data_IF_267369322700
#
_entry.id   IF_267369322700
#
_cell.length_a   1.000
_cell.length_b   1.000
_cell.length_c   1.000
_cell.angle_alpha   90.00
_cell.angle_beta   90.00
_cell.angle_gamma   90.00
#
_symmetry.space_group_name_H-M   'P 1'
#
loop_
_entity.id
_entity.type
_entity.pdbx_description
1 polymer ?
#
# COMPACT_ATOMS: atom_id res chain seq x y z
N UNK A 1 3.13 14.30 23.52
CA UNK A 1 3.21 13.42 23.82
C UNK A 1 3.26 13.03 25.69
N UNK A 2 3.27 14.12 26.25
CA UNK A 2 2.97 14.33 27.58
C UNK A 2 1.98 14.71 28.29
N UNK A 3 1.11 15.36 27.34
CA UNK A 3 0.17 16.44 28.00
C UNK A 3 0.54 17.82 28.07
N UNK A 4 1.43 18.49 27.71
CA UNK A 4 1.75 19.28 28.07
C UNK A 4 1.49 21.18 26.79
N UNK A 5 0.39 20.45 25.64
CA UNK A 5 -0.26 21.01 25.23
C UNK A 5 1.21 21.57 23.87
N UNK A 6 1.88 20.67 23.64
CA UNK A 6 3.60 21.28 22.94
C UNK A 6 3.37 19.95 22.24
N UNK A 7 3.73 20.12 21.15
CA UNK A 7 4.02 19.27 20.54
C UNK A 7 5.88 18.85 19.95
N UNK A 8 5.82 17.45 20.58
CA UNK A 8 7.06 16.82 20.64
C UNK A 8 7.33 16.21 19.17
N UNK A 9 8.79 15.56 19.29
CA UNK A 9 9.51 15.08 18.43
C UNK A 9 9.56 13.77 18.62
N UNK A 10 9.37 12.62 17.88
CA UNK A 10 9.99 11.54 17.95
C UNK A 10 10.38 11.18 16.86
N UNK A 11 11.85 10.74 16.89
CA UNK A 11 13.02 10.46 16.36
C UNK A 11 13.62 8.74 16.68
N UNK A 12 13.82 7.81 15.00
CA UNK A 12 14.03 7.11 15.17
C UNK A 12 16.30 7.32 14.92
N UNK A 13 17.21 6.55 15.18
CA UNK A 13 18.65 6.71 15.41
C UNK A 13 19.47 5.26 14.77
N UNK A 14 19.89 6.13 14.15
CA UNK A 14 21.26 4.74 14.03
C UNK A 14 22.12 3.85 15.17
N UNK A 15 21.61 4.78 16.23
CA UNK A 15 22.40 4.02 17.27
C UNK A 15 21.26 2.93 18.51
N UNK A 16 20.56 2.48 17.68
CA UNK A 16 19.25 1.44 17.77
C UNK A 16 18.49 2.07 19.02
N UNK A 17 18.30 3.33 19.24
CA UNK A 17 17.12 4.31 19.94
C UNK A 17 15.86 4.39 19.37
N UNK A 18 14.62 4.58 19.87
CA UNK A 18 13.66 5.68 19.54
C UNK A 18 13.73 6.86 20.77
N UNK A 19 13.63 8.17 20.05
CA UNK A 19 13.53 9.31 20.90
C UNK A 19 12.24 10.10 20.87
N UNK A 20 12.09 10.28 22.48
CA UNK A 20 11.25 11.46 22.61
C UNK A 20 11.51 12.60 23.13
N UNK A 21 11.58 13.57 22.20
CA UNK A 21 12.04 14.87 22.58
C UNK A 21 10.99 15.68 22.47
N UNK A 22 11.21 16.66 23.90
CA UNK A 22 10.62 18.09 23.94
C UNK A 22 10.48 19.65 22.56
N UNK A 23 9.31 19.36 22.09
CA UNK A 23 9.42 20.12 20.57
C UNK A 23 9.84 21.73 20.90
N UNK A 24 10.03 21.87 22.61
CA UNK A 24 10.33 23.75 22.19
C UNK A 24 11.69 23.79 23.03
N UNK A 25 12.71 22.87 23.32
CA UNK A 25 13.54 22.81 23.86
C UNK A 25 14.92 21.43 23.30
N UNK A 26 14.10 20.78 23.06
CA UNK A 26 15.08 19.62 22.25
C UNK A 26 15.36 18.12 23.17
N UNK A 27 14.87 18.75 24.46
CA UNK A 27 15.15 17.56 25.62
C UNK A 27 14.44 16.30 26.06
N UNK A 28 15.53 15.57 26.30
CA UNK A 28 15.04 13.87 26.11
C UNK A 28 13.50 13.97 27.33
N UNK A 29 12.76 13.34 26.92
CA UNK A 29 11.42 12.93 27.57
C UNK A 29 11.56 11.70 27.82
N UNK A 30 12.00 11.09 26.91
CA UNK A 30 12.03 9.33 27.06
C UNK A 30 12.98 8.75 25.89
N UNK A 31 13.28 7.79 26.08
CA UNK A 31 14.00 6.76 25.01
C UNK A 31 13.61 4.95 25.47
N UNK A 32 13.69 4.68 24.00
CA UNK A 32 13.29 2.84 23.55
C UNK A 32 14.11 2.33 23.28
N UNK A 33 14.67 1.22 23.65
CA UNK A 33 15.86 0.68 22.98
C UNK A 33 14.96 -0.58 21.80
N UNK A 34 15.87 -0.63 20.72
CA UNK A 34 15.57 -1.72 19.75
C UNK A 34 16.78 -2.93 19.48
N UNK A 35 16.74 -3.67 18.72
CA UNK A 35 18.31 -4.91 18.21
C UNK A 35 18.37 -4.01 17.39
N UNK A 36 18.45 -3.03 16.92
CA UNK A 36 19.36 -2.72 15.66
C UNK A 36 18.71 -1.27 15.42
N UNK A 37 19.03 -0.54 14.23
CA UNK A 37 19.31 1.10 13.66
C UNK A 37 17.74 1.17 13.50
N UNK A 38 17.31 2.62 14.03
CA UNK A 38 15.50 2.83 13.28
C UNK A 38 16.20 3.95 12.21
N UNK A 39 16.23 3.28 10.96
CA UNK A 39 15.95 4.10 9.42
C UNK A 39 14.81 4.75 9.18
N UNK A 40 13.67 3.89 9.90
CA UNK A 40 12.52 4.25 9.44
C UNK A 40 12.14 5.64 9.71
N UNK A 41 10.95 6.07 9.60
CA UNK A 41 10.09 7.24 10.28
C UNK A 41 9.42 6.77 11.13
N UNK A 42 8.60 7.10 11.52
CA UNK A 42 7.60 6.79 12.88
C UNK A 42 6.36 7.11 12.02
N UNK A 43 5.85 6.09 12.34
CA UNK A 43 4.24 6.54 12.08
C UNK A 43 3.51 6.78 13.34
N UNK A 44 2.74 7.80 13.36
CA UNK A 44 1.72 8.03 14.54
C UNK A 44 0.42 8.17 14.54
N UNK A 45 -0.14 7.05 15.39
CA UNK A 45 -1.43 6.74 15.37
C UNK A 45 -2.25 5.71 16.79
N UNK A 46 -3.33 6.17 17.27
CA UNK A 46 -3.87 5.81 18.66
C UNK A 46 -4.36 4.17 18.04
N UNK A 47 -3.40 3.56 18.12
CA UNK A 47 -3.42 2.03 17.54
C UNK A 47 -4.40 1.21 18.36
N UNK A 48 -4.81 1.38 19.70
CA UNK A 48 -5.08 0.56 20.23
C UNK A 48 -6.63 1.05 21.00
N UNK A 49 -7.16 2.18 20.19
CA UNK A 49 -8.00 3.44 20.51
C UNK A 49 -8.36 3.25 21.99
N UNK A 50 -6.91 3.62 22.75
CA UNK A 50 -6.94 3.96 24.10
C UNK A 50 -7.08 5.73 24.40
N UNK A 51 -7.24 6.47 23.51
CA UNK A 51 -6.60 8.21 23.21
C UNK A 51 -5.18 8.64 23.32
N UNK A 52 -4.60 7.60 23.28
CA UNK A 52 -3.33 7.79 23.21
C UNK A 52 -2.28 7.31 21.88
N UNK A 53 -1.21 8.25 21.63
CA UNK A 53 -0.76 7.92 20.26
C UNK A 53 -0.04 7.00 20.26
N UNK A 54 0.39 6.39 19.70
CA UNK A 54 1.18 5.26 19.49
C UNK A 54 2.50 5.62 18.65
N UNK A 55 3.21 4.94 18.42
CA UNK A 55 4.36 4.93 17.79
C UNK A 55 4.98 3.96 17.15
N UNK A 56 4.77 3.64 15.71
CA UNK A 56 5.18 2.42 14.85
C UNK A 56 6.52 2.87 14.35
N UNK A 57 7.48 1.70 14.25
CA UNK A 57 8.98 2.12 13.97
C UNK A 57 9.11 0.63 13.53
N UNK A 58 10.03 0.64 11.96
CA UNK A 58 10.66 -0.69 11.56
C UNK A 58 12.86 -0.57 12.49
N UNK A 59 13.16 -1.38 12.34
CA UNK A 59 14.27 -1.77 12.93
C UNK A 59 15.58 -2.75 11.79
N UNK A 60 16.38 -2.62 10.99
CA UNK A 60 17.29 -3.37 10.95
C UNK A 60 17.43 -4.32 12.31
N UNK A 61 16.79 -4.60 12.92
CA UNK A 61 16.98 -6.14 13.91
C UNK A 61 15.75 -7.27 12.94
N UNK A 62 15.07 -6.47 11.80
CA UNK A 62 14.56 -7.48 11.16
C UNK A 62 12.87 -7.39 12.00
N UNK A 63 12.55 -6.13 12.80
CA UNK A 63 11.29 -6.28 13.94
C UNK A 63 10.35 -4.93 13.03
N UNK A 64 9.32 -5.15 13.68
CA UNK A 64 8.01 -3.77 13.45
C UNK A 64 8.00 -3.87 15.30
N UNK A 65 7.79 -2.85 15.76
CA UNK A 65 7.89 -2.40 16.92
C UNK A 65 6.60 -1.11 16.97
N UNK A 66 5.42 -1.44 18.09
CA UNK A 66 5.23 -0.80 18.73
C UNK A 66 5.33 -0.09 20.14
N UNK A 67 5.52 0.84 20.33
CA UNK A 67 6.06 1.89 21.82
C UNK A 67 4.83 3.10 21.60
N UNK A 68 4.00 2.78 22.65
CA UNK A 68 3.16 4.19 23.25
C UNK A 68 4.06 5.90 23.33
N UNK A 69 3.43 6.42 23.05
CA UNK A 69 4.16 7.82 22.73
C UNK A 69 4.48 8.18 23.97
N UNK A 70 3.54 8.04 25.24
CA UNK A 70 3.54 8.82 26.38
C UNK A 70 4.98 8.77 27.09
N UNK A 71 5.23 7.64 27.54
CA UNK A 71 6.37 6.48 28.21
C UNK A 71 7.54 5.55 27.73
N UNK A 72 7.46 5.54 26.12
CA UNK A 72 8.40 4.75 25.54
C UNK A 72 8.49 3.26 25.49
N UNK A 73 6.97 2.89 26.46
CA UNK A 73 6.44 1.11 26.95
C UNK A 73 6.80 0.44 25.22
N UNK A 74 7.29 -0.05 24.86
CA UNK A 74 7.11 -1.53 24.06
C UNK A 74 5.36 -1.69 24.49
N UNK A 75 4.39 -1.94 23.38
CA UNK A 75 3.41 -2.40 23.42
C UNK A 75 3.38 -3.92 22.58
N UNK A 76 4.17 -3.93 21.46
CA UNK A 76 4.68 -5.45 20.79
C UNK A 76 5.56 -4.70 19.80
N UNK A 77 6.04 -6.11 19.18
CA UNK A 77 6.58 -6.46 18.29
C UNK A 77 6.37 -7.64 17.30
N UNK A 78 6.54 -7.31 15.96
CA UNK A 78 6.67 -8.57 14.73
C UNK A 78 7.75 -8.93 13.72
N UNK A 79 8.16 -10.14 14.04
CA UNK A 79 9.52 -10.38 13.63
C UNK A 79 9.34 -10.71 12.30
N UNK A 80 10.03 -10.35 11.14
CA UNK A 80 9.88 -10.68 9.77
C UNK A 80 11.64 -11.37 9.43
N UNK A 81 11.54 -10.94 8.03
CA UNK A 81 12.96 -12.03 7.55
C UNK A 81 14.12 -11.32 7.50
N UNK A 82 13.72 -9.86 7.13
CA UNK A 82 15.52 -9.11 7.10
C UNK A 82 14.55 -7.33 7.52
N UNK A 83 15.54 -6.48 7.08
CA UNK A 83 15.47 -5.17 7.89
C UNK A 83 14.05 -4.41 7.22
N UNK A 84 13.73 -3.73 8.35
CA UNK A 84 13.11 -2.77 8.21
C UNK A 84 13.46 -1.62 8.00
N UNK A 85 13.46 -0.32 6.61
CA UNK A 85 13.83 0.40 7.16
C UNK A 85 13.56 1.91 6.26
N UNK A 86 11.69 1.39 5.96
CA UNK A 86 10.83 2.28 5.34
C UNK A 86 9.79 2.32 6.11
N UNK A 87 9.18 3.77 6.49
CA UNK A 87 8.21 4.31 7.45
C UNK A 87 6.75 3.07 7.18
N UNK A 88 6.49 3.08 8.28
CA UNK A 88 4.91 1.96 8.21
C UNK A 88 3.90 3.16 7.57
N UNK A 89 2.59 2.73 7.37
CA UNK A 89 1.24 3.28 7.59
C UNK A 89 0.55 2.77 8.16
N UNK A 90 -0.46 3.59 8.80
CA UNK A 90 -1.33 3.00 9.56
C UNK A 90 -2.92 3.33 9.70
N UNK A 91 -3.54 2.69 9.58
CA UNK A 91 -5.25 3.32 8.86
C UNK A 91 -5.94 1.38 9.11
N UNK A 92 -7.37 1.56 9.40
CA UNK A 92 -8.17 0.42 9.18
C UNK A 92 -8.22 0.11 7.92
N UNK A 93 -7.88 -0.76 7.52
CA UNK A 93 -8.19 -0.97 6.04
C UNK A 93 -8.95 -2.10 5.62
N UNK A 94 -9.11 -2.98 6.94
CA UNK A 94 -10.42 -3.99 7.07
C UNK A 94 -11.45 -3.33 7.10
N UNK A 95 -11.75 -2.39 7.40
CA UNK A 95 -13.61 -1.40 7.69
C UNK A 95 -13.84 -2.42 9.45
N UNK A 96 -13.29 -2.89 10.09
CA UNK A 96 -13.20 -3.32 11.19
C UNK A 96 -13.49 -2.36 12.43
N UNK A 97 -13.26 -0.95 12.10
CA UNK A 97 -12.58 -0.50 13.06
C UNK A 97 -11.96 -0.01 14.60
N UNK A 98 -10.53 -1.04 13.52
CA UNK A 98 -9.75 -1.26 14.30
C UNK A 98 -8.37 -0.85 13.41
N UNK A 99 -7.51 -0.10 13.71
CA UNK A 99 -6.43 0.04 12.52
C UNK A 99 -5.11 -1.40 12.61
N UNK A 100 -4.76 -1.24 11.61
CA UNK A 100 -3.54 -1.96 10.91
C UNK A 100 -2.29 -1.23 10.98
N UNK A 101 -1.18 -2.05 10.69
CA UNK A 101 -0.12 -1.37 10.50
C UNK A 101 0.56 -2.19 9.12
N UNK A 102 0.20 -1.48 8.37
CA UNK A 102 0.85 -1.64 7.04
C UNK A 102 2.31 -1.35 6.25
N UNK A 103 3.37 -2.51 6.21
CA UNK A 103 5.19 -1.99 5.92
C UNK A 103 5.68 -2.88 4.78
N UNK A 104 6.52 -2.65 4.36
CA UNK A 104 7.54 -3.39 3.47
C UNK A 104 8.87 -3.76 3.98
N UNK A 105 9.81 -5.05 4.22
CA UNK A 105 10.17 -5.48 4.66
C UNK A 105 11.52 -6.00 3.31
N UNK A 106 12.65 -6.24 3.62
CA UNK A 106 13.74 -6.48 2.56
C UNK A 106 13.98 -7.65 2.48
N UNK A 107 12.85 -8.50 2.88
CA UNK A 107 12.47 -9.92 2.54
C UNK A 107 11.89 -10.10 1.61
N UNK A 108 11.39 -9.58 0.76
CA UNK A 108 10.48 -9.22 -0.40
C UNK A 108 8.90 -9.41 -0.06
N UNK A 109 8.66 -8.89 1.31
CA UNK A 109 7.46 -9.30 1.56
C UNK A 109 6.59 -7.86 2.20
N UNK A 110 5.77 -7.57 1.92
CA UNK A 110 4.45 -6.41 2.51
C UNK A 110 3.72 -6.92 3.59
N UNK A 111 3.69 -6.21 4.55
CA UNK A 111 3.06 -7.18 5.88
C UNK A 111 1.77 -6.17 6.22
N UNK A 112 1.07 -6.87 6.98
CA UNK A 112 -0.39 -5.61 7.61
C UNK A 112 -0.39 -6.95 8.90
N UNK A 113 -0.36 -5.93 9.91
CA UNK A 113 -0.19 -6.40 11.14
C UNK A 113 -1.66 -5.68 11.69
N UNK A 114 -2.43 -6.21 12.67
CA UNK A 114 -3.12 -5.61 13.45
C UNK A 114 -2.71 -4.47 14.32
N UNK A 115 -3.02 -3.37 14.81
CA UNK A 115 -2.22 -2.34 15.20
C UNK A 115 -2.48 -2.30 16.80
N UNK A 116 -3.54 -2.93 17.23
CA UNK A 116 -3.07 -3.39 18.81
C UNK A 116 -3.01 -4.07 19.44
N UNK A 117 -2.58 -5.49 18.87
CA UNK A 117 -1.83 -6.60 19.34
C UNK A 117 -0.22 -7.33 18.24
N UNK A 118 0.24 -6.54 17.27
CA UNK A 118 0.59 -7.44 16.00
C UNK A 118 0.57 -8.14 15.18
N UNK A 119 -0.54 -9.17 15.46
CA UNK A 119 -1.36 -10.25 15.16
C UNK A 119 -1.16 -10.28 13.26
N UNK A 120 -0.60 -11.11 12.69
CA UNK A 120 -0.51 -11.11 10.60
C UNK A 120 -1.79 -11.30 10.59
N UNK A 121 -2.26 -10.41 9.70
CA UNK A 121 -3.66 -10.34 8.88
C UNK A 121 -3.19 -10.99 7.40
N UNK A 122 -2.55 -10.28 6.99
CA UNK A 122 -1.90 -10.73 5.72
C UNK A 122 -1.01 -10.57 5.22
N UNK A 123 0.04 -11.16 4.53
CA UNK A 123 1.13 -10.46 3.80
C UNK A 123 1.53 -11.04 2.21
N UNK A 124 1.82 -9.94 1.24
CA UNK A 124 2.12 -10.16 -0.07
C UNK A 124 3.63 -10.15 -0.48
N UNK A 125 3.70 -11.37 -1.50
CA UNK A 125 4.98 -11.67 -1.50
C UNK A 125 5.37 -11.41 -2.86
N UNK A 126 6.27 -9.75 -2.71
CA UNK A 126 6.59 -9.53 -4.17
C UNK A 126 7.44 -10.26 -5.45
N UNK A 127 7.97 -11.48 -4.94
CA UNK A 127 8.52 -12.54 -5.67
C UNK A 127 9.71 -12.28 -5.90
N UNK A 128 10.92 -13.03 -6.33
CA UNK A 128 12.57 -13.25 -5.96
C UNK A 128 13.50 -12.20 -6.73
N UNK A 129 14.00 -11.51 -5.42
CA UNK A 129 14.57 -10.34 -5.40
C UNK A 129 13.75 -9.22 -5.80
N UNK A 130 12.88 -8.81 -4.80
CA UNK A 130 12.12 -7.97 -4.82
C UNK A 130 12.48 -7.09 -3.05
N UNK A 131 12.59 -5.99 -3.42
CA UNK A 131 12.44 -4.99 -2.16
C UNK A 131 11.59 -3.87 -1.89
N UNK A 132 10.34 -3.88 -0.95
CA UNK A 132 9.60 -2.36 -0.70
C UNK A 132 10.66 -1.94 -0.62
N UNK A 133 11.18 -0.50 -1.03
CA UNK A 133 11.83 0.17 -0.89
C UNK A 133 11.12 1.68 -0.75
N UNK A 134 10.19 1.62 -0.67
CA UNK A 134 9.04 3.00 -0.57
C UNK A 134 8.29 2.80 0.68
N UNK A 135 7.36 3.88 1.54
CA UNK A 135 6.71 3.64 2.38
C UNK A 135 5.27 3.56 1.54
N UNK A 136 4.73 2.59 2.21
CA UNK A 136 3.14 2.07 1.73
C UNK A 136 2.48 3.82 1.55
N UNK A 137 1.27 3.92 1.26
CA UNK A 137 0.22 4.44 1.39
C UNK A 137 -1.22 4.05 1.19
N UNK A 138 -2.33 4.41 2.26
CA UNK A 138 -3.12 4.23 2.64
C UNK A 138 -4.57 5.29 2.07
N UNK A 139 -5.45 4.78 0.37
CA UNK A 139 -6.70 5.44 0.01
C UNK A 139 -7.33 4.67 -0.38
N UNK A 140 -8.45 4.94 -0.66
CA UNK A 140 -9.57 4.51 -1.58
C UNK A 140 -8.63 5.11 -2.95
N UNK A 141 -8.38 4.00 -3.80
CA UNK A 141 -7.73 4.56 -4.64
C UNK A 141 -8.62 3.96 -5.81
N UNK A 142 -8.87 2.68 -5.95
CA UNK A 142 -10.00 2.30 -6.31
C UNK A 142 -11.44 2.57 -6.89
N UNK A 143 -12.02 3.33 -6.17
CA UNK A 143 -13.12 4.11 -5.71
C UNK A 143 -14.38 3.01 -5.17
N UNK A 144 -13.84 2.23 -4.78
CA UNK A 144 -15.09 0.97 -4.26
C UNK A 144 -15.58 1.27 -2.80
N UNK A 145 -14.80 2.25 -2.07
CA UNK A 145 -15.26 2.48 -0.69
C UNK A 145 -14.81 2.06 0.27
N UNK A 146 -13.44 0.96 -0.03
CA UNK A 146 -12.66 0.31 0.55
C UNK A 146 -11.15 0.60 0.62
N UNK A 147 -10.08 0.63 1.49
CA UNK A 147 -9.15 1.09 1.36
C UNK A 147 -8.17 0.08 1.26
N UNK A 148 -7.47 0.96 0.03
CA UNK A 148 -6.14 0.29 -0.99
C UNK A 148 -4.99 0.43 -0.31
N UNK A 149 -3.97 -0.32 -0.27
CA UNK A 149 -2.45 -0.03 0.02
C UNK A 149 -1.78 -0.19 -1.52
N UNK A 150 -1.32 1.64 -1.45
CA UNK A 150 -0.63 1.69 -2.60
C UNK A 150 1.18 1.76 -1.97
N UNK A 151 1.95 1.16 -2.70
CA UNK A 151 3.29 0.80 -2.62
C UNK A 151 4.25 0.85 -3.77
N UNK A 152 5.30 1.37 -3.59
CA UNK A 152 6.26 1.07 -4.37
C UNK A 152 7.28 0.13 -4.19
N UNK A 153 7.39 -0.95 -5.40
CA UNK A 153 8.15 -1.72 -5.25
C UNK A 153 9.42 -1.98 -6.36
N UNK A 154 10.38 -2.78 -6.25
CA UNK A 154 11.70 -2.77 -6.86
C UNK A 154 11.10 -4.24 -7.32
N UNK A 155 11.11 -4.91 -8.06
CA UNK A 155 10.43 -6.18 -8.40
C UNK A 155 11.74 -6.18 -9.80
N UNK A 156 12.60 -6.80 -9.92
CA UNK A 156 13.57 -7.30 -11.31
C UNK A 156 12.79 -8.47 -11.88
N UNK A 157 11.90 -8.39 -13.42
CA UNK A 157 11.96 -7.11 -14.20
C UNK A 157 11.02 -6.35 -14.18
N UNK A 158 10.29 -6.44 -13.67
CA UNK A 158 8.83 -5.19 -13.60
C UNK A 158 8.69 -4.70 -12.27
N UNK A 159 9.88 -3.76 -12.21
CA UNK A 159 9.77 -2.40 -11.34
C UNK A 159 8.31 -1.79 -11.13
N UNK A 160 7.57 -1.23 -10.02
CA UNK A 160 6.47 -0.33 -10.37
C UNK A 160 6.02 -0.01 -9.01
N UNK A 161 4.53 0.98 -9.13
CA UNK A 161 4.02 1.04 -8.22
C UNK A 161 2.79 -0.33 -8.27
N UNK A 162 2.64 -0.93 -7.05
CA UNK A 162 1.83 -1.91 -6.86
C UNK A 162 0.50 -1.49 -5.57
N UNK A 163 -0.81 -1.89 -6.31
CA UNK A 163 -1.94 -1.18 -5.60
C UNK A 163 -2.49 -2.57 -5.56
N UNK A 164 -2.45 -2.92 -3.99
CA UNK A 164 -3.46 -3.95 -3.21
C UNK A 164 -4.32 -3.56 -2.41
N UNK A 165 -5.54 -5.01 -2.41
CA UNK A 165 -6.84 -4.52 -1.69
C UNK A 165 -6.01 -4.62 -0.23
N UNK A 166 -6.49 -3.54 0.47
CA UNK A 166 -6.31 -3.31 1.89
C UNK A 166 -6.57 -4.60 3.24
N UNK A 167 -7.79 -4.72 2.39
CA UNK A 167 -8.33 -6.13 3.61
C UNK A 167 -8.08 -7.35 2.94
N UNK A 168 -7.67 -7.76 2.01
CA UNK A 168 -7.10 -9.41 1.49
C UNK A 168 -5.76 -9.08 1.62
N UNK A 169 -5.25 -8.01 1.07
CA UNK A 169 -3.29 -8.11 0.58
C UNK A 169 -3.37 -8.47 -0.62
N UNK A 170 -4.42 -8.89 -1.57
CA UNK A 170 -4.09 -9.15 -2.61
C UNK A 170 -4.06 -7.85 -4.20
N UNK A 171 -3.33 -8.32 -4.83
CA UNK A 171 -2.59 -7.42 -6.36
C UNK A 171 -3.83 -6.90 -6.97
N UNK A 172 -4.64 -5.57 -6.91
CA UNK A 172 -5.18 -5.24 -7.87
C UNK A 172 -4.60 -4.45 -9.30
N UNK A 173 -3.64 -3.70 -9.04
CA UNK A 173 -2.73 -3.59 -9.98
C UNK A 173 -1.58 -3.09 -9.50
N UNK A 174 -0.52 -3.61 -10.59
CA UNK A 174 0.93 -3.57 -10.99
C UNK A 174 0.80 -2.38 -12.00
N UNK A 175 1.42 -1.06 -12.11
CA UNK A 175 1.70 -0.15 -13.03
C UNK A 175 3.23 -0.95 -12.67
N UNK A 176 4.05 -1.55 -14.20
CA UNK A 176 4.96 -1.72 -14.28
C UNK A 176 5.99 -0.30 -14.72
N UNK A 177 6.94 -0.32 -14.50
CA UNK A 177 8.47 0.92 -14.69
C UNK A 177 9.65 0.42 -14.68
N UNK A 178 10.80 0.83 -15.34
CA UNK A 178 11.59 0.74 -15.11
C UNK A 178 12.50 0.74 -14.26
N UNK A 179 12.27 1.74 -12.90
CA UNK A 179 13.16 1.45 -11.60
C UNK A 179 12.39 1.58 -10.39
N UNK A 180 13.21 2.23 -9.48
CA UNK A 180 12.67 2.72 -8.26
C UNK A 180 12.31 3.95 -7.76
N UNK A 181 10.72 3.18 -7.27
CA UNK A 181 9.43 4.21 -7.47
C UNK A 181 9.74 4.83 -6.02
N UNK A 182 9.57 6.07 -5.47
CA UNK A 182 9.24 7.04 -4.17
C UNK A 182 8.11 6.37 -3.16
N UNK A 183 8.01 7.01 -2.51
CA UNK A 183 6.73 6.56 -1.52
C UNK A 183 5.49 7.44 -2.45
N UNK A 184 4.40 6.63 -2.74
CA UNK A 184 3.44 7.62 -3.48
C UNK A 184 2.66 8.31 -2.56
N UNK A 185 1.91 9.54 -3.07
CA UNK A 185 0.98 10.13 -2.83
C UNK A 185 -0.08 9.75 -3.54
N UNK A 186 -1.97 9.82 -2.24
CA UNK A 186 -2.55 9.56 -3.16
C UNK A 186 -3.90 10.29 -2.53
N UNK A 187 -4.11 11.51 -3.58
CA UNK A 187 -5.18 12.17 -2.79
C UNK A 187 -5.99 12.88 -4.56
N UNK A 188 -7.38 12.77 -4.40
CA UNK A 188 -7.79 14.04 -5.76
C UNK A 188 -7.40 15.24 -5.66
N UNK A 189 -6.34 15.37 -6.70
CA UNK A 189 -5.29 16.69 -7.31
C UNK A 189 -6.12 17.31 -8.16
N UNK A 190 -7.27 16.93 -8.77
CA UNK A 190 -7.99 17.34 -9.63
C UNK A 190 -8.98 17.81 -9.75
N UNK A 191 -9.75 17.73 -8.39
CA UNK A 191 -11.21 17.85 -7.60
C UNK A 191 -12.30 17.15 -8.60
N UNK A 192 -11.92 16.21 -9.08
CA UNK A 192 -12.88 15.09 -10.17
C UNK A 192 -13.78 14.18 -8.73
N UNK A 193 -13.02 13.72 -7.60
CA UNK A 193 -13.79 13.32 -7.03
C UNK A 193 -12.64 11.45 -6.83
N UNK A 194 -11.92 11.57 -7.82
CA UNK A 194 -11.41 10.68 -8.02
C UNK A 194 -9.98 10.35 -7.70
N UNK A 195 -8.76 9.56 -7.26
CA UNK A 195 -8.17 9.63 -6.36
C UNK A 195 -6.67 9.64 -7.27
N UNK A 196 -5.96 10.12 -7.71
CA UNK A 196 -4.54 10.17 -8.42
C UNK A 196 -3.18 10.00 -6.86
N UNK A 197 -2.95 9.02 -7.77
CA UNK A 197 -1.42 8.20 -7.38
C UNK A 197 -0.19 8.75 -8.18
N UNK A 198 0.47 9.95 -7.19
CA UNK A 198 1.60 10.30 -7.61
C UNK A 198 3.13 9.93 -7.34
N UNK A 199 3.74 9.46 -7.63
CA UNK A 199 5.52 9.30 -7.10
C UNK A 199 6.23 9.84 -8.51
N UNK A 200 7.20 9.55 -8.17
CA UNK A 200 9.03 9.99 -8.56
C UNK A 200 9.60 8.55 -8.65
N UNK A 201 10.05 8.89 -9.54
CA UNK A 201 11.88 8.08 -10.16
C UNK A 201 12.62 8.77 -11.41
N UNK A 202 13.76 8.66 -10.82
CA UNK A 202 14.89 9.56 -10.85
C UNK A 202 14.72 10.80 -10.85
N UNK A 203 14.22 11.58 -12.57
CA UNK A 203 13.98 12.67 -12.68
C UNK A 203 11.88 12.90 -13.04
N UNK A 204 11.68 11.77 -12.83
CA UNK A 204 9.79 12.17 -13.64
C UNK A 204 9.30 12.09 -12.46
N UNK A 205 8.04 12.80 -12.56
CA UNK A 205 7.13 12.36 -11.87
C UNK A 205 5.99 11.96 -12.85
N UNK A 206 5.39 10.91 -12.08
CA UNK A 206 4.14 10.29 -12.54
C UNK A 206 3.05 10.36 -11.95
N UNK A 207 2.07 10.63 -12.33
CA UNK A 207 0.71 10.39 -12.25
C UNK A 207 -0.32 9.56 -12.52
N UNK A 208 -1.22 9.16 -11.74
CA UNK A 208 -1.92 7.82 -12.53
C UNK A 208 -3.50 8.34 -11.62
N UNK A 209 -4.24 8.03 -13.05
CA UNK A 209 -6.19 8.26 -12.60
C UNK A 209 -6.22 7.13 -13.21
N UNK A 210 -7.25 6.44 -12.67
CA UNK A 210 -7.75 5.02 -13.13
C UNK A 210 -9.45 4.95 -13.47
N UNK A 211 -10.10 6.49 -13.54
CA UNK A 211 -11.58 6.55 -13.62
C UNK A 211 -11.66 6.85 -15.06
N UNK A 212 -10.41 6.82 -15.75
CA UNK A 212 -10.29 7.11 -17.12
C UNK A 212 -9.40 5.91 -18.04
N UNK A 213 -9.85 4.41 -17.52
CA UNK A 213 -9.33 3.54 -18.03
C UNK A 213 -7.66 3.33 -18.03
N UNK A 214 -7.14 3.39 -16.45
CA UNK A 214 -5.98 3.25 -16.09
C UNK A 214 -5.27 4.56 -16.55
N UNK A 215 -5.71 5.69 -17.50
CA UNK A 215 -4.66 6.97 -17.70
C UNK A 215 -3.47 7.41 -17.05
N UNK A 216 -2.58 6.50 -17.41
CA UNK A 216 -0.90 7.09 -17.16
C UNK A 216 -0.66 7.92 -17.52
N UNK A 217 -0.64 9.36 -16.98
CA UNK A 217 0.27 10.72 -17.35
C UNK A 217 1.80 10.42 -16.53
N UNK A 218 2.31 11.20 -17.32
CA UNK A 218 4.09 11.47 -16.89
C UNK A 218 4.43 12.76 -16.99
N UNK A 219 5.13 13.77 -16.20
CA UNK A 219 5.60 14.81 -16.21
C UNK A 219 7.29 14.75 -16.38
N UNK A 220 7.88 15.82 -16.92
CA UNK A 220 9.66 15.59 -16.34
C UNK A 220 9.55 16.95 -16.10
N UNK A 221 10.27 17.47 -15.61
CA UNK A 221 11.26 18.83 -15.34
C UNK A 221 12.52 18.44 -14.37
N UNK A 222 13.49 19.79 -14.79
CA UNK A 222 14.37 19.45 -14.41
C UNK A 222 14.12 19.97 -12.88
N UNK A 223 14.83 19.72 -11.66
CA UNK A 223 14.64 20.30 -10.25
C UNK A 223 15.07 21.76 -10.11
N UNK A 224 14.08 22.68 -10.06
CA UNK A 224 14.73 24.28 -9.61
C UNK A 224 14.26 24.80 -10.43
N UNK A 225 13.64 24.18 -12.10
CA UNK A 225 12.94 24.98 -13.01
C UNK A 225 11.61 25.22 -12.69
N UNK A 226 10.72 26.50 -13.48
CA UNK A 226 9.20 26.01 -13.60
C UNK A 226 8.59 24.95 -15.18
N UNK A 227 9.55 24.70 -15.66
CA UNK A 227 9.34 23.79 -17.05
C UNK A 227 9.07 22.91 -16.75
N UNK A 228 8.25 22.11 -16.35
CA UNK A 228 7.05 20.70 -16.28
C UNK A 228 6.74 20.35 -17.69
N UNK A 229 7.17 19.62 -18.58
CA UNK A 229 6.67 18.92 -19.71
C UNK A 229 5.67 18.14 -19.50
N UNK A 230 4.77 17.74 -20.07
CA UNK A 230 3.85 16.85 -20.16
C UNK A 230 4.37 15.98 -21.67
N UNK A 231 5.44 14.49 -20.94
CA UNK A 231 6.00 14.48 -21.92
C UNK A 231 5.36 13.16 -23.07
N UNK A 232 4.16 12.48 -22.40
CA UNK A 232 3.10 11.63 -22.84
C UNK A 232 2.46 10.98 -21.68
N UNK A 233 1.19 10.70 -22.61
CA UNK A 233 0.08 9.41 -21.74
C UNK A 233 0.62 8.35 -21.98
N UNK A 234 1.07 7.07 -21.02
CA UNK A 234 0.68 5.83 -21.63
C UNK A 234 -0.33 5.36 -21.13
N UNK A 235 -1.65 4.92 -22.14
CA UNK A 235 -2.66 4.17 -21.57
C UNK A 235 -2.49 2.58 -21.32
N UNK A 236 -2.25 2.53 -20.33
CA UNK A 236 -2.40 1.23 -19.94
C UNK A 236 -3.91 0.65 -20.15
N UNK A 237 -4.68 1.21 -21.28
CA UNK A 237 -6.15 1.20 -21.39
C UNK A 237 -6.78 -0.09 -21.10
N UNK A 238 -7.86 0.40 -19.95
CA UNK A 238 -8.68 -0.60 -19.59
C UNK A 238 -10.18 -0.15 -19.95
N UNK A 239 -10.55 -0.05 -21.33
CA UNK A 239 -11.64 0.63 -21.97
C UNK A 239 -12.89 -0.09 -21.28
N UNK A 240 -13.23 -0.81 -20.88
CA UNK A 240 -14.51 -1.48 -20.58
C UNK A 240 -15.06 -1.46 -18.80
N UNK A 241 -13.21 -1.06 -18.18
CA UNK A 241 -13.41 -0.71 -16.35
C UNK A 241 -13.63 -2.44 -15.20
N UNK A 242 -12.87 -3.48 -16.11
CA UNK A 242 -13.15 -4.13 -15.70
C UNK A 242 -11.91 -4.94 -14.69
N UNK A 243 -11.04 -4.44 -14.41
CA UNK A 243 -9.67 -4.52 -14.01
C UNK A 243 -8.52 -5.42 -15.04
N UNK A 244 -9.09 -5.40 -16.21
CA UNK A 244 -7.35 -6.00 -17.03
C UNK A 244 -7.55 -4.65 -17.98
N UNK A 245 -5.86 -4.62 -17.98
CA UNK A 245 -5.85 -3.78 -19.10
C UNK A 245 -5.94 -4.26 -20.72
N UNK A 246 -5.98 -3.52 -21.72
CA UNK A 246 -6.22 -4.33 -22.88
C UNK A 246 -4.92 -5.49 -23.36
N UNK A 247 -3.64 -5.02 -23.01
CA UNK A 247 -2.94 -6.10 -22.64
C UNK A 247 -3.19 -7.36 -22.01
N UNK A 248 -3.64 -7.22 -20.47
CA UNK A 248 -4.29 -8.37 -20.37
C UNK A 248 -5.02 -9.29 -20.98
N UNK A 249 -5.84 -8.09 -20.88
CA UNK A 249 -7.34 -9.20 -21.85
C UNK A 249 -6.24 -9.92 -23.06
N UNK A 250 -5.60 -9.26 -24.04
CA UNK A 250 -4.93 -9.91 -25.15
C UNK A 250 -4.19 -11.15 -24.38
N UNK A 251 -3.63 -11.40 -23.20
CA UNK A 251 -3.54 -12.63 -22.47
C UNK A 251 -4.57 -12.97 -22.12
N UNK A 252 -5.18 -12.95 -21.64
CA UNK A 252 -6.48 -14.12 -21.10
C UNK A 252 -7.68 -14.19 -21.95
N UNK A 253 -7.73 -13.54 -23.26
CA UNK A 253 -8.14 -13.83 -24.42
C UNK A 253 -9.60 -13.36 -24.61
N UNK A 254 -9.65 -11.97 -23.50
CA UNK A 254 -10.78 -11.68 -23.25
C UNK A 254 -10.76 -10.22 -24.24
N UNK A 255 -12.25 -9.67 -23.85
CA UNK A 255 -12.42 -8.75 -24.42
C UNK A 255 -12.18 -7.47 -24.62
N UNK A 256 -11.58 -6.23 -25.06
CA UNK A 256 -11.47 -5.14 -24.77
C UNK A 256 -12.37 -3.94 -24.45
N UNK A 257 -13.36 -4.41 -24.49
CA UNK A 257 -14.48 -3.18 -24.96
C UNK A 257 -15.94 -3.94 -24.14
N UNK A 258 -15.76 -5.38 -23.50
CA UNK A 258 -16.38 -5.85 -22.79
C UNK A 258 -16.24 -6.20 -21.18
N UNK A 259 -16.55 -5.58 -20.25
CA UNK A 259 -16.27 -5.78 -19.15
C UNK A 259 -17.00 -7.51 -18.58
N UNK A 260 -17.41 -7.98 -19.04
CA UNK A 260 -17.78 -9.05 -19.25
C UNK A 260 -17.96 -10.22 -20.88
N UNK A 261 -16.64 -10.89 -21.01
CA UNK A 261 -16.34 -11.13 -22.16
C UNK A 261 -17.66 -12.56 -22.48
N UNK A 262 -18.32 -13.44 -21.53
CA UNK A 262 -18.72 -14.58 -21.64
C UNK A 262 -20.27 -14.13 -21.16
N UNK A 263 -20.31 -13.19 -21.01
CA UNK A 263 -22.10 -12.74 -20.43
C UNK A 263 -22.83 -13.18 -19.34
N UNK A 264 -21.74 -13.80 -18.49
CA UNK A 264 -21.87 -14.83 -16.94
C UNK A 264 -22.86 -13.73 -15.70
N UNK A 265 -22.59 -12.79 -15.49
CA UNK A 265 -22.17 -11.29 -14.94
C UNK A 265 -21.65 -11.22 -14.00
N UNK A 266 -20.02 -12.09 -14.21
CA UNK A 266 -18.99 -11.38 -13.32
C UNK A 266 -17.65 -10.61 -14.50
N UNK A 267 -17.24 -9.80 -14.11
CA UNK A 267 -16.71 -9.36 -14.67
C UNK A 267 -15.32 -9.98 -14.83
N UNK A 268 -14.87 -9.75 -16.23
CA UNK A 268 -13.54 -10.77 -16.63
C UNK A 268 -12.25 -10.58 -15.84
N UNK A 269 -11.70 -9.47 -14.97
CA UNK A 269 -11.05 -8.92 -14.23
C UNK A 269 -11.21 -9.60 -12.96
N UNK A 270 -12.18 -9.35 -12.47
CA UNK A 270 -12.90 -10.43 -11.13
C UNK A 270 -12.88 -11.74 -11.26
N UNK A 271 -12.87 -12.66 -12.61
CA UNK A 271 -12.61 -14.12 -12.92
C UNK A 271 -11.60 -14.13 -12.90
N UNK A 272 -10.72 -13.31 -13.63
CA UNK A 272 -8.90 -13.92 -13.33
C UNK A 272 -8.67 -13.05 -12.44
N UNK A 273 -8.87 -12.82 -11.47
CA UNK A 273 -8.66 -12.18 -9.75
C UNK A 273 -8.79 -13.59 -9.39
N UNK A 274 -9.80 -14.02 -9.33
CA UNK A 274 -10.01 -15.42 -8.46
C UNK A 274 -9.85 -16.52 -9.37
N UNK A 275 -9.20 -16.69 -10.31
CA UNK A 275 -8.51 -17.85 -11.08
C UNK A 275 -9.57 -18.49 -11.57
N UNK A 276 -10.85 -17.94 -11.70
CA UNK A 276 -11.63 -18.38 -12.66
C UNK A 276 -11.98 -18.27 -14.30
N UNK A 277 -12.41 -18.42 -15.10
CA UNK A 277 -12.20 -18.73 -16.40
C UNK A 277 -13.15 -17.53 -17.04
N UNK A 278 -12.67 -16.66 -17.67
CA UNK A 278 -13.45 -15.32 -18.08
C UNK A 278 -13.97 -15.11 -19.51
N UNK A 279 -13.76 -16.81 -20.01
CA UNK A 279 -14.22 -16.97 -21.09
C UNK A 279 -15.13 -18.15 -21.01
N UNK A 280 -15.88 -18.58 -20.33
CA UNK A 280 -16.63 -19.84 -19.96
C UNK A 280 -17.64 -19.52 -19.15
N UNK A 281 -18.68 -19.09 -19.24
CA UNK A 281 -20.27 -19.13 -17.76
C UNK A 281 -19.64 -20.13 -16.64
N UNK A 282 -19.09 -19.87 -15.58
CA UNK A 282 -18.73 -20.75 -14.67
C UNK A 282 -19.24 -19.93 -13.39
N UNK A 283 -20.71 -19.44 -13.55
CA UNK A 283 -20.92 -18.05 -12.27
C UNK A 283 -21.99 -18.68 -11.49
N UNK A 284 -22.07 -20.14 -12.12
CA UNK A 284 -23.41 -21.18 -11.05
C UNK A 284 -22.20 -22.41 -10.48
N UNK A 285 -21.05 -22.61 -10.65
CA UNK A 285 -20.02 -23.65 -10.08
C UNK A 285 -19.52 -23.31 -8.69
N UNK A 286 -19.36 -23.98 -7.86
CA UNK A 286 -18.39 -24.13 -6.54
C UNK A 286 -17.04 -24.65 -6.58
N UNK A 287 -16.26 -23.12 -6.84
CA UNK A 287 -15.00 -23.66 -7.18
C UNK A 287 -13.97 -24.26 -6.31
N UNK A 288 -14.30 -23.50 -5.24
CA UNK A 288 -13.52 -23.80 -3.92
C UNK A 288 -14.29 -24.73 -2.72
N UNK A 289 -15.33 -25.01 -3.11
CA UNK A 289 -16.04 -26.59 -2.68
C UNK A 289 -16.45 -25.86 -1.26
N UNK A 290 -17.31 -24.30 -1.09
CA UNK A 290 -17.87 -23.96 0.53
C UNK A 290 -18.72 -24.39 0.39
N UNK A 291 -19.61 -24.76 -1.33
CA UNK A 291 -21.39 -24.00 -0.41
C UNK A 291 -21.94 -23.05 -1.18
N UNK A 292 -20.67 -21.60 -1.81
CA UNK A 292 -21.49 -20.72 -2.63
C UNK A 292 -21.26 -21.22 -4.12
N UNK A 293 -21.63 -20.58 -5.02
CA UNK A 293 -21.59 -20.32 -6.04
C UNK A 293 -20.56 -18.81 -6.73
N UNK A 294 -19.83 -19.36 -7.92
CA UNK A 294 -19.09 -18.21 -7.90
C UNK A 294 -19.60 -16.92 -8.05
N UNK A 295 -20.86 -16.57 -8.74
CA UNK A 295 -22.03 -15.45 -8.63
C UNK A 295 -22.31 -14.74 -6.75
N UNK A 296 -22.22 -15.90 -6.39
CA UNK A 296 -22.98 -15.29 -4.61
C UNK A 296 -21.54 -14.99 -3.90
N UNK A 297 -20.31 -15.29 -4.01
CA UNK A 297 -19.28 -14.50 -3.69
C UNK A 297 -18.62 -13.59 -4.51
N UNK A 298 -19.17 -13.23 -5.83
CA UNK A 298 -19.24 -12.06 -6.48
C UNK A 298 -20.33 -11.42 -5.69
N UNK A 299 -21.25 -11.42 -5.46
CA UNK A 299 -22.23 -10.36 -5.14
C UNK A 299 -22.56 -10.51 -3.38
N UNK A 300 -21.21 -10.98 -2.59
CA UNK A 300 -20.77 -10.80 -1.37
C UNK A 300 -19.71 -10.10 -0.99
N UNK A 301 -19.00 -9.98 -2.00
CA UNK A 301 -17.37 -8.79 -2.06
C UNK A 301 -16.16 -9.32 -1.68
#
# INVERSE_FOLDING_TARGET
>A
MNDDNILDVICGSDDSYLYALHGNNGTQIWNASTGGAIQSKAALFDANSDREIDVAVGSNDNRMYLFRSSDGQQIWNYTVGDDISNAASIGDVDGDNKAEVVFGSKDSTLYCVNAENGLLQWKFVGGIFSWFTSSPTLADFTGDGRIDVIVGSFISPNNGLLVLDGFTGELVYRIADDNAVSSPIVLDFNGDNVNEAVWTNDNIVYLLSISEGGNRNYWQGLSGTQEFTRTGTQVDLDPDFDFLSTMSELFYGTNPASNDTDSDLMPDGWEAYHGLNPLINDSYLDFDSDGLTNIQEFNIG
#
